data_IF_820926925048
#
_entry.id   IF_820926925048
#
_cell.length_a   1.000
_cell.length_b   1.000
_cell.length_c   1.000
_cell.angle_alpha   90.00
_cell.angle_beta   90.00
_cell.angle_gamma   90.00
#
_symmetry.space_group_name_H-M   'P 1'
#
loop_
_entity.id
_entity.type
_entity.pdbx_description
1 polymer ?
#
# COMPACT_ATOMS: atom_id res chain seq x y z
N UNK A 1 -18.87 -20.58 43.10
CA UNK A 1 -18.55 -20.87 41.49
C UNK A 1 -17.28 -20.31 41.03
N UNK A 2 -16.67 -21.09 40.28
CA UNK A 2 -14.99 -20.44 39.99
C UNK A 2 -15.03 -20.00 38.69
N UNK A 3 -14.77 -18.79 38.53
CA UNK A 3 -15.25 -17.84 37.09
C UNK A 3 -14.40 -18.34 35.79
N UNK A 4 -14.66 -19.02 35.01
CA UNK A 4 -14.24 -19.47 33.72
C UNK A 4 -13.02 -18.52 33.26
N UNK A 5 -12.02 -18.76 33.24
CA UNK A 5 -10.92 -18.39 32.73
C UNK A 5 -10.03 -18.98 31.72
N UNK A 6 -9.95 -18.07 29.97
CA UNK A 6 -9.17 -18.74 29.40
C UNK A 6 -7.53 -18.52 29.68
N UNK A 7 -6.75 -20.13 29.69
CA UNK A 7 -5.63 -19.82 29.69
C UNK A 7 -4.54 -18.89 28.74
N UNK A 8 -4.79 -19.49 27.61
CA UNK A 8 -4.24 -18.16 26.78
C UNK A 8 -5.07 -16.61 26.23
N UNK A 9 -5.73 -16.38 27.48
CA UNK A 9 -6.07 -14.84 27.42
C UNK A 9 -4.95 -13.76 26.74
N UNK A 10 -3.81 -13.70 27.32
CA UNK A 10 -2.82 -12.75 26.91
C UNK A 10 -2.21 -13.32 25.87
N UNK A 11 -2.03 -14.18 25.19
CA UNK A 11 -1.75 -15.14 23.67
C UNK A 11 -2.74 -14.50 22.59
N UNK A 12 -4.33 -14.48 22.78
CA UNK A 12 -5.00 -13.63 22.38
C UNK A 12 -4.68 -12.01 22.42
N UNK A 13 -4.63 -11.75 23.46
CA UNK A 13 -4.04 -10.08 23.48
C UNK A 13 -3.53 -9.47 22.87
N UNK A 14 -2.42 -10.33 22.81
CA UNK A 14 -0.95 -9.85 21.75
C UNK A 14 -1.27 -10.37 20.21
N UNK A 15 -2.18 -11.65 19.86
CA UNK A 15 -2.33 -11.51 18.86
C UNK A 15 -3.08 -10.28 17.86
N UNK A 16 -4.26 -9.86 18.69
CA UNK A 16 -4.56 -8.69 18.82
C UNK A 16 -4.12 -7.33 18.28
N UNK A 17 -2.80 -7.70 18.98
CA UNK A 17 -1.81 -6.18 19.29
C UNK A 17 -1.03 -6.14 17.42
N UNK A 18 -0.85 -7.78 17.43
CA UNK A 18 -0.37 -7.74 16.08
C UNK A 18 -0.42 -7.57 14.78
N UNK A 19 -2.15 -7.70 14.98
CA UNK A 19 -2.83 -7.83 13.85
C UNK A 19 -3.20 -6.25 13.31
N UNK A 20 -3.89 -5.38 14.61
CA UNK A 20 -3.93 -4.48 14.38
C UNK A 20 -2.32 -3.21 13.82
N UNK A 21 -0.99 -3.81 14.51
CA UNK A 21 0.28 -3.07 13.93
C UNK A 21 0.38 -3.62 12.37
N UNK A 22 0.15 -4.99 11.86
CA UNK A 22 -0.05 -5.05 10.38
C UNK A 22 -1.61 -4.18 9.82
N UNK A 23 -2.12 -4.05 10.22
CA UNK A 23 -3.33 -3.19 9.53
C UNK A 23 -3.17 -2.11 9.25
N UNK A 24 -2.05 -1.55 10.67
CA UNK A 24 -1.57 0.13 10.22
C UNK A 24 -0.49 -0.02 9.29
N UNK A 25 0.56 -1.10 9.04
CA UNK A 25 1.25 -1.06 8.18
C UNK A 25 1.48 -0.95 6.75
N UNK A 26 0.14 -1.65 7.05
CA UNK A 26 -0.87 -2.04 5.22
C UNK A 26 -0.95 -0.68 4.81
N UNK A 27 -2.36 -0.30 5.87
CA UNK A 27 -2.72 1.32 5.55
C UNK A 27 -1.28 2.40 5.21
N UNK A 28 -0.62 2.50 5.73
CA UNK A 28 0.81 3.66 5.31
C UNK A 28 1.23 3.08 3.75
N UNK A 29 1.26 1.71 3.75
CA UNK A 29 2.00 1.71 2.44
C UNK A 29 0.70 2.20 0.58
N UNK A 30 -0.43 1.93 1.05
CA UNK A 30 -1.44 2.27 0.91
C UNK A 30 -1.69 3.50 0.19
N UNK A 31 -1.23 4.38 1.50
CA UNK A 31 -1.41 5.74 1.38
C UNK A 31 0.06 6.30 0.81
N UNK A 32 1.09 5.30 0.59
CA UNK A 32 2.40 5.79 0.07
C UNK A 32 2.14 5.50 -1.56
N UNK A 33 1.77 4.67 -1.82
CA UNK A 33 1.46 3.68 -3.34
C UNK A 33 0.46 5.02 -3.83
N UNK A 34 -0.25 5.76 -2.97
CA UNK A 34 -1.13 6.79 -3.45
C UNK A 34 -0.68 7.68 -3.56
N UNK A 35 0.33 8.12 -2.90
CA UNK A 35 0.97 9.60 -3.43
C UNK A 35 2.22 9.53 -4.25
N UNK A 36 2.48 8.15 -4.80
CA UNK A 36 3.50 7.46 -6.07
C UNK A 36 2.58 7.80 -6.88
N UNK A 37 1.43 6.92 -7.17
CA UNK A 37 0.77 6.79 -8.31
C UNK A 37 0.21 8.60 -8.42
N UNK A 38 -0.03 9.70 -7.50
CA UNK A 38 -0.40 11.06 -7.97
C UNK A 38 0.79 11.91 -8.39
N UNK A 39 2.26 11.44 -8.52
CA UNK A 39 3.17 12.16 -8.48
C UNK A 39 3.47 11.81 -9.99
N UNK A 40 3.02 10.19 -10.39
CA UNK A 40 3.13 9.74 -12.11
C UNK A 40 2.08 10.52 -12.87
N UNK A 41 0.91 10.73 -11.91
CA UNK A 41 0.08 11.38 -12.80
C UNK A 41 0.37 12.93 -13.06
N UNK A 42 0.74 13.59 -11.91
CA UNK A 42 1.20 15.23 -12.54
C UNK A 42 2.43 15.05 -12.98
N UNK A 43 3.47 14.46 -13.36
CA UNK A 43 4.30 14.18 -14.15
C UNK A 43 4.14 13.79 -15.96
N UNK A 44 2.91 12.93 -16.07
CA UNK A 44 2.14 12.95 -17.10
C UNK A 44 1.49 13.79 -17.90
N UNK A 45 0.96 14.54 -16.85
CA UNK A 45 -0.39 15.75 -17.42
C UNK A 45 1.20 16.60 -17.64
N UNK A 46 1.78 16.90 -17.19
CA UNK A 46 2.94 18.19 -17.20
C UNK A 46 3.57 17.60 -18.47
N UNK A 47 3.65 16.45 -18.47
CA UNK A 47 4.60 16.26 -20.22
C UNK A 47 3.48 16.42 -21.28
N UNK A 48 2.36 16.41 -21.25
CA UNK A 48 1.20 16.17 -21.88
C UNK A 48 0.64 17.75 -22.47
N UNK A 49 0.94 18.89 -21.22
CA UNK A 49 1.15 20.09 -21.13
C UNK A 49 2.26 20.42 -22.09
N UNK A 50 3.47 20.52 -21.74
CA UNK A 50 4.79 21.11 -22.70
C UNK A 50 4.32 20.60 -23.97
N UNK A 51 3.97 19.01 -24.14
CA UNK A 51 3.69 18.72 -25.63
C UNK A 51 2.93 19.62 -26.43
N UNK A 52 1.53 19.86 -25.68
CA UNK A 52 0.81 20.71 -26.73
C UNK A 52 1.05 21.80 -26.49
N UNK A 53 2.05 22.22 -25.66
CA UNK A 53 2.45 24.21 -25.84
C UNK A 53 3.87 24.30 -27.10
N UNK A 54 4.17 22.87 -27.16
CA UNK A 54 5.19 22.99 -28.50
C UNK A 54 4.05 22.84 -29.63
N UNK A 55 3.13 22.25 -30.05
CA UNK A 55 2.03 21.67 -30.77
C UNK A 55 1.44 23.26 -31.26
N UNK A 56 1.13 24.15 -30.24
CA UNK A 56 0.59 25.57 -30.87
C UNK A 56 1.32 26.56 -31.25
N UNK A 57 2.71 26.87 -30.16
CA UNK A 57 4.15 27.50 -30.63
C UNK A 57 4.16 26.93 -32.08
N UNK A 58 4.40 25.67 -32.60
CA UNK A 58 4.78 25.00 -34.03
C UNK A 58 4.31 26.29 -34.90
N UNK A 59 2.76 26.53 -34.96
CA UNK A 59 1.97 27.21 -35.63
C UNK A 59 2.72 28.71 -35.74
N UNK A 60 3.96 29.12 -34.96
CA UNK A 60 4.66 30.45 -34.74
C UNK A 60 6.12 30.43 -35.60
N UNK A 61 6.48 29.32 -35.97
CA UNK A 61 7.92 28.72 -36.12
C UNK A 61 8.39 28.70 -34.92
N UNK A 62 9.34 27.80 -34.49
CA UNK A 62 9.84 27.72 -33.50
C UNK A 62 11.32 28.03 -34.24
N UNK A 63 12.48 28.38 -33.37
CA UNK A 63 13.94 28.16 -33.50
C UNK A 63 14.38 26.47 -33.15
N UNK A 64 15.62 26.37 -33.95
CA UNK A 64 15.97 25.18 -33.47
C UNK A 64 16.27 24.97 -32.46
N UNK A 65 16.97 26.54 -31.44
CA UNK A 65 17.04 26.47 -30.06
C UNK A 65 16.01 26.18 -28.90
N UNK A 66 15.22 26.39 -29.71
CA UNK A 66 13.65 26.02 -28.56
C UNK A 66 13.08 25.26 -29.14
N UNK A 67 13.56 23.84 -30.30
CA UNK A 67 13.28 22.76 -30.23
C UNK A 67 14.16 22.01 -29.83
N UNK A 68 15.54 22.56 -29.74
CA UNK A 68 16.66 21.50 -28.96
C UNK A 68 15.72 21.58 -26.95
N UNK A 69 15.73 22.46 -26.73
CA UNK A 69 15.43 22.79 -25.22
C UNK A 69 14.16 21.87 -25.08
N UNK A 70 12.63 21.89 -25.75
CA UNK A 70 11.62 21.07 -26.13
C UNK A 70 11.59 19.75 -26.03
N UNK A 71 12.77 19.29 -26.52
CA UNK A 71 13.08 17.84 -26.67
C UNK A 71 13.87 17.57 -25.61
N UNK A 72 15.11 17.77 -24.99
CA UNK A 72 15.90 17.32 -23.87
C UNK A 72 14.60 17.95 -22.76
N UNK A 73 14.04 18.65 -22.75
CA UNK A 73 12.79 18.85 -21.41
C UNK A 73 11.97 17.34 -21.69
N UNK A 74 11.42 17.16 -22.86
CA UNK A 74 10.67 15.89 -23.04
C UNK A 74 11.22 14.65 -22.62
N UNK A 75 12.87 14.34 -22.93
CA UNK A 75 13.34 13.11 -22.48
C UNK A 75 13.44 13.44 -21.15
N UNK A 76 13.44 14.41 -20.17
CA UNK A 76 13.77 14.41 -18.84
C UNK A 76 12.48 14.16 -18.20
N UNK A 77 11.48 14.51 -18.95
CA UNK A 77 9.75 14.00 -17.93
C UNK A 77 9.83 12.56 -18.17
N UNK A 78 10.52 12.20 -19.72
CA UNK A 78 10.05 10.72 -19.87
C UNK A 78 11.12 9.74 -18.55
N UNK A 79 12.22 10.21 -18.61
CA UNK A 79 12.99 9.56 -17.98
C UNK A 79 12.19 9.64 -16.12
N UNK A 80 12.00 10.82 -15.74
CA UNK A 80 11.00 10.66 -14.45
C UNK A 80 10.23 9.90 -14.10
N UNK A 81 9.15 9.89 -15.37
CA UNK A 81 8.02 8.88 -15.20
C UNK A 81 8.91 7.66 -15.55
N UNK A 82 9.54 7.19 -15.77
CA UNK A 82 9.56 6.08 -16.17
C UNK A 82 10.68 5.50 -14.25
N UNK A 83 11.41 6.04 -13.72
CA UNK A 83 11.98 5.92 -12.49
C UNK A 83 10.44 5.87 -11.46
N UNK A 84 8.96 6.86 -11.57
CA UNK A 84 8.54 6.68 -11.05
C UNK A 84 7.46 5.26 -11.18
N UNK A 85 7.22 5.38 -12.15
CA UNK A 85 7.24 3.70 -12.43
C UNK A 85 7.77 2.32 -11.58
N UNK A 86 9.27 2.59 -11.64
CA UNK A 86 9.42 1.49 -11.04
C UNK A 86 9.43 1.74 -9.98
N UNK A 87 9.48 3.08 -9.24
CA UNK A 87 9.13 3.27 -7.61
C UNK A 87 7.91 3.14 -7.30
N UNK A 88 6.60 2.95 -8.14
CA UNK A 88 5.49 2.72 -7.69
C UNK A 88 5.12 0.72 -7.88
N UNK A 89 5.88 0.51 -8.48
CA UNK A 89 6.19 -1.09 -8.66
C UNK A 89 6.58 -1.87 -7.55
N UNK A 90 7.87 -1.10 -7.41
CA UNK A 90 8.32 -1.24 -5.51
C UNK A 90 7.14 -1.35 -4.62
N UNK A 91 6.87 -0.17 -4.58
CA UNK A 91 5.97 0.13 -3.30
C UNK A 91 4.59 -1.00 -3.75
N UNK A 92 3.71 -1.44 -4.89
CA UNK A 92 3.13 -2.36 -4.98
C UNK A 92 3.64 -3.30 -4.32
N UNK A 93 4.88 -4.30 -4.41
CA UNK A 93 5.63 -5.18 -3.77
C UNK A 93 5.56 -5.27 -2.62
N UNK A 94 5.55 -4.22 -1.90
CA UNK A 94 5.51 -4.02 -0.66
C UNK A 94 4.22 -3.72 0.15
N UNK A 95 3.35 -3.24 -0.96
CA UNK A 95 1.90 -3.59 -0.17
C UNK A 95 1.36 -5.02 -0.05
N UNK A 96 1.12 -5.45 -1.17
CA UNK A 96 1.41 -7.31 -1.03
C UNK A 96 1.93 -8.03 -0.07
N UNK A 97 2.98 -7.75 0.32
CA UNK A 97 4.03 -8.51 1.29
C UNK A 97 3.21 -8.28 2.52
N UNK A 98 2.87 -6.53 3.22
CA UNK A 98 2.15 -6.41 4.08
C UNK A 98 0.38 -6.48 4.20
N UNK A 99 -0.16 -7.02 3.02
CA UNK A 99 -1.08 -7.66 2.77
C UNK A 99 -1.12 -8.96 3.40
N UNK A 100 -0.12 -10.39 2.84
CA UNK A 100 0.15 -11.46 3.20
C UNK A 100 0.16 -11.61 4.27
N UNK A 101 0.73 -10.40 5.42
CA UNK A 101 1.31 -10.16 6.59
C UNK A 101 0.48 -10.37 7.65
N UNK A 102 -1.14 -9.42 6.79
CA UNK A 102 -2.40 -8.82 7.86
C UNK A 102 -2.89 -10.31 7.84
N UNK A 103 -2.77 -11.43 6.63
CA UNK A 103 -3.78 -11.91 6.51
C UNK A 103 -3.06 -13.28 7.55
N UNK A 104 -2.00 -13.41 7.43
CA UNK A 104 -1.12 -14.86 8.14
C UNK A 104 -1.56 -14.28 9.83
N UNK A 105 -1.44 -13.19 10.47
CA UNK A 105 -1.80 -12.78 11.50
C UNK A 105 -3.16 -12.68 11.90
N UNK A 106 -3.84 -12.62 10.89
CA UNK A 106 -5.82 -12.56 10.92
C UNK A 106 -5.84 -14.52 10.90
N UNK A 107 -5.28 -15.39 10.57
CA UNK A 107 -5.21 -16.88 10.75
C UNK A 107 -4.51 -17.12 11.78
N UNK A 108 -3.93 -17.05 12.71
CA UNK A 108 -3.26 -17.06 13.42
C UNK A 108 -4.05 -16.22 15.02
N UNK A 109 -4.42 -15.66 14.80
CA UNK A 109 -5.63 -14.88 15.81
C UNK A 109 -6.65 -15.95 15.77
N UNK A 110 -7.33 -16.33 14.80
CA UNK A 110 -8.33 -17.32 14.22
C UNK A 110 -8.51 -18.30 15.13
N UNK A 111 -7.31 -19.06 15.03
CA UNK A 111 -6.68 -20.31 15.55
C UNK A 111 -6.64 -20.33 16.68
N UNK A 112 -6.14 -19.19 18.02
CA UNK A 112 -6.53 -18.92 19.07
C UNK A 112 -8.05 -18.88 19.95
N UNK A 113 -8.94 -17.95 18.97
CA UNK A 113 -10.21 -17.68 19.13
C UNK A 113 -11.32 -19.25 19.18
N UNK A 114 -10.77 -19.80 18.12
CA UNK A 114 -11.11 -21.28 18.18
C UNK A 114 -11.41 -21.90 19.16
N UNK A 115 -9.77 -22.09 19.88
CA UNK A 115 -9.22 -22.82 21.00
C UNK A 115 -10.05 -22.40 22.10
N UNK A 116 -10.20 -20.77 22.03
CA UNK A 116 -11.16 -20.24 23.51
C UNK A 116 -12.66 -20.74 23.76
N UNK A 117 -12.89 -21.18 22.05
CA UNK A 117 -14.28 -21.37 21.92
C UNK A 117 -14.34 -23.24 22.47
N UNK A 118 -13.96 -23.88 21.93
CA UNK A 118 -13.44 -24.83 22.26
C UNK A 118 -13.23 -25.31 23.73
N UNK A 119 -12.49 -24.66 24.75
CA UNK A 119 -12.30 -24.68 26.08
C UNK A 119 -13.63 -24.21 26.74
N UNK A 120 -14.17 -22.71 26.23
CA UNK A 120 -15.69 -22.59 26.61
C UNK A 120 -16.86 -23.51 26.68
N UNK A 121 -16.74 -24.23 25.47
CA UNK A 121 -17.57 -25.80 25.74
C UNK A 121 -17.22 -26.50 26.40
N UNK A 122 -16.47 -27.10 26.42
CA UNK A 122 -15.69 -28.40 27.60
C UNK A 122 -16.13 -27.50 29.04
N UNK A 123 -15.64 -26.43 29.42
CA UNK A 123 -16.08 -25.60 30.67
C UNK A 123 -17.58 -25.86 30.90
N UNK A 124 -18.43 -25.30 30.18
CA UNK A 124 -19.76 -25.56 29.81
C UNK A 124 -20.16 -27.42 30.70
N UNK A 125 -20.05 -28.04 29.67
CA UNK A 125 -20.42 -29.90 29.43
C UNK A 125 -19.72 -30.05 30.93
N UNK A 126 -18.93 -29.44 32.08
CA UNK A 126 -18.49 -30.09 33.08
C UNK A 126 -19.58 -29.60 34.05
N UNK A 127 -20.30 -28.75 33.79
CA UNK A 127 -21.37 -27.97 34.53
C UNK A 127 -23.05 -28.69 34.63
N UNK A 128 -23.18 -29.40 32.94
CA UNK A 128 -24.68 -29.96 32.74
C UNK A 128 -24.12 -31.51 33.74
#
# INVERSE_FOLDING_TARGET
MNRYRFKLKKVLDVKDIYKELRRRDLKNSLLRLSKEENVLKDLKEELRISQNEVKLKRKKLLSCFELSFYYSYFNFLSTLIDIQVKKIERVKKDVENKRKKLIEASKEKEIIEKLKEKSWEAYLAEFQ
#
